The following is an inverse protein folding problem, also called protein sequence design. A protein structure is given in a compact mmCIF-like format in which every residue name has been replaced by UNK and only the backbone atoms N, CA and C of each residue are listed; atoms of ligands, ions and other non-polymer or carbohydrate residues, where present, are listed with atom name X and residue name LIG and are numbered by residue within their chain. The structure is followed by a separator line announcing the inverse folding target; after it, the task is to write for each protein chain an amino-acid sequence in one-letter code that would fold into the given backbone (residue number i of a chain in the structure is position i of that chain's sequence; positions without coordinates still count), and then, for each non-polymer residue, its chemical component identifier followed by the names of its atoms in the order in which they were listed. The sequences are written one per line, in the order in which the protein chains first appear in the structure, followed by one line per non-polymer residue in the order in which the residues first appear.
data_IF_235602666243
#
_entry.id   IF_235602666243
#
_cell.length_a   1.000
_cell.length_b   1.000
_cell.length_c   1.000
_cell.angle_alpha   90.00
_cell.angle_beta   90.00
_cell.angle_gamma   90.00
#
_symmetry.space_group_name_H-M   'P 1'
#
loop_
_entity.id
_entity.type
_entity.pdbx_description
1 polymer ?
#
# COMPACT_ATOMS: atom_id res chain seq x y z
N UNK A 1 18.96 1.51 15.46
CA UNK A 1 19.35 -0.09 15.34
C UNK A 1 20.45 -0.41 14.11
N UNK A 2 19.97 0.93 12.72
CA UNK A 2 21.23 1.47 11.82
C UNK A 2 21.56 2.57 12.32
N UNK A 3 22.88 2.76 12.02
CA UNK A 3 23.64 4.20 12.13
C UNK A 3 23.62 5.03 11.20
N UNK A 4 23.88 6.00 11.13
CA UNK A 4 24.31 6.91 10.18
C UNK A 4 25.02 7.15 9.29
N UNK A 5 26.09 6.53 9.90
CA UNK A 5 27.37 6.34 9.07
C UNK A 5 27.03 4.70 7.85
N UNK A 6 26.61 3.94 8.38
CA UNK A 6 26.09 2.51 7.80
C UNK A 6 24.92 2.42 6.78
N UNK A 7 23.94 3.51 7.26
CA UNK A 7 22.96 4.47 6.24
C UNK A 7 23.41 5.30 4.96
N UNK A 8 24.46 5.75 5.07
CA UNK A 8 25.24 6.76 3.81
C UNK A 8 25.61 5.78 3.22
N UNK A 9 26.55 4.41 3.58
CA UNK A 9 26.80 3.78 2.64
C UNK A 9 26.02 2.53 1.79
N UNK A 10 24.75 2.74 2.40
CA UNK A 10 24.03 1.13 1.73
C UNK A 10 24.10 2.05 0.37
N UNK A 11 24.26 1.19 -0.95
CA UNK A 11 24.12 1.14 -2.36
C UNK A 11 22.79 0.70 -2.97
N UNK A 12 22.16 -0.35 -2.27
CA UNK A 12 20.57 -0.41 -3.13
C UNK A 12 19.97 -0.94 -1.21
N UNK A 13 18.21 -0.74 -1.42
CA UNK A 13 17.69 -1.61 -0.80
C UNK A 13 16.88 -2.67 -1.56
N UNK A 14 16.49 -3.46 -0.72
CA UNK A 14 15.57 -5.02 -1.03
C UNK A 14 14.65 -4.80 0.07
N UNK A 15 13.29 -4.92 -0.64
CA UNK A 15 11.75 -4.76 0.04
C UNK A 15 11.43 -5.94 -0.08
N UNK A 16 11.10 -6.69 0.92
CA UNK A 16 10.82 -8.15 0.74
C UNK A 16 9.75 -8.71 1.58
N UNK A 17 8.43 -8.92 1.55
CA UNK A 17 7.07 -9.34 1.55
C UNK A 17 6.20 -10.09 0.82
N UNK A 18 5.15 -9.97 1.84
CA UNK A 18 4.35 -11.04 1.32
C UNK A 18 3.10 -10.27 1.15
N UNK A 19 1.43 -10.23 0.49
CA UNK A 19 0.16 -9.62 0.25
C UNK A 19 0.16 -8.44 0.59
N UNK A 20 -0.73 -8.09 1.32
CA UNK A 20 -0.86 -6.84 1.65
C UNK A 20 0.80 -6.35 2.16
N UNK A 21 1.40 -6.83 3.02
CA UNK A 21 2.81 -5.88 3.98
C UNK A 21 4.06 -5.49 2.25
N UNK A 22 3.95 -6.12 1.17
CA UNK A 22 4.44 -6.12 -0.47
C UNK A 22 3.59 -4.40 -0.72
N UNK A 23 2.29 -4.52 -0.94
CA UNK A 23 2.03 -3.31 -1.18
C UNK A 23 2.25 -2.20 -0.71
N UNK A 24 2.61 -2.46 0.62
CA UNK A 24 3.33 -1.09 1.59
C UNK A 24 4.77 -1.06 0.92
N UNK A 25 5.58 -2.39 0.87
CA UNK A 25 7.27 -1.79 -0.17
C UNK A 25 6.75 -1.36 -1.37
N UNK A 26 5.89 -1.97 -1.95
CA UNK A 26 5.76 -0.69 -3.42
C UNK A 26 5.82 0.58 -3.11
N UNK A 27 4.44 1.00 -2.02
CA UNK A 27 4.42 2.50 -2.20
C UNK A 27 5.75 3.11 -1.48
N UNK A 28 6.58 1.90 -0.24
CA UNK A 28 7.42 2.79 -0.07
C UNK A 28 8.96 3.39 -1.10
N UNK A 29 8.95 2.30 -1.77
CA UNK A 29 10.21 2.76 -2.83
C UNK A 29 9.71 3.86 -3.77
N UNK A 30 8.75 4.11 -4.07
CA UNK A 30 8.76 5.67 -4.54
C UNK A 30 8.84 6.90 -3.62
N UNK A 31 9.03 6.60 -2.17
CA UNK A 31 8.75 7.54 -1.31
C UNK A 31 11.00 7.40 -1.31
N UNK A 32 11.70 6.22 -0.99
CA UNK A 32 12.93 6.14 -0.98
C UNK A 32 13.39 6.51 -2.24
N UNK A 33 13.25 6.46 -3.19
CA UNK A 33 14.08 6.73 -4.46
C UNK A 33 13.46 7.44 -4.62
N UNK A 34 12.61 8.81 -4.21
CA UNK A 34 12.56 10.13 -4.33
C UNK A 34 13.13 11.04 -3.27
N UNK A 35 13.33 10.51 -2.33
CA UNK A 35 13.68 11.61 -1.16
C UNK A 35 14.89 10.92 -1.26
N UNK A 36 15.47 10.04 -0.90
CA UNK A 36 17.14 9.11 -0.87
C UNK A 36 18.00 8.55 -2.00
N UNK A 37 17.50 9.36 -3.39
CA UNK A 37 17.77 8.47 -4.63
C UNK A 37 18.70 7.90 -4.68
N UNK A 38 17.99 6.60 -4.04
CA UNK A 38 19.07 5.28 -3.98
C UNK A 38 18.03 4.54 -4.40
N UNK A 39 18.65 3.25 -5.30
CA UNK A 39 17.61 2.28 -6.04
C UNK A 39 17.03 1.35 -4.77
N UNK A 40 15.87 1.05 -5.08
CA UNK A 40 15.19 0.27 -4.51
C UNK A 40 14.49 -1.17 -5.42
N UNK A 41 14.97 -2.08 -4.57
CA UNK A 41 13.83 -3.44 -5.43
C UNK A 41 12.86 -3.91 -4.44
N UNK A 42 11.43 -4.21 -4.96
CA UNK A 42 10.78 -4.50 -4.21
C UNK A 42 10.03 -6.19 -4.55
N UNK A 43 10.34 -7.07 -4.16
CA UNK A 43 9.82 -8.63 -4.56
C UNK A 43 9.06 -9.36 -3.32
N UNK A 44 8.39 -10.01 -3.75
CA UNK A 44 7.43 -11.20 -3.70
C UNK A 44 8.43 -12.18 -2.64
N UNK A 45 7.89 -12.28 -1.19
CA UNK A 45 9.44 -13.13 -0.34
C UNK A 45 9.06 -14.40 -1.22
N UNK A 46 8.09 -14.90 -2.03
CA UNK A 46 8.01 -16.15 -2.08
C UNK A 46 8.47 -16.71 -3.33
N UNK A 47 9.05 -15.74 -4.06
CA UNK A 47 9.50 -15.31 -5.86
C UNK A 47 11.44 -15.34 -4.99
N UNK A 48 11.47 -14.50 -4.35
CA UNK A 48 12.54 -14.07 -3.57
C UNK A 48 13.46 -15.23 -3.78
N UNK A 49 13.06 -15.97 -2.09
CA UNK A 49 13.91 -17.34 -2.00
C UNK A 49 14.23 -18.12 -3.22
N UNK A 50 13.56 -18.41 -4.13
CA UNK A 50 13.70 -19.04 -5.30
C UNK A 50 14.44 -18.86 -6.44
N UNK A 51 14.57 -17.23 -6.63
CA UNK A 51 15.81 -16.52 -7.47
C UNK A 51 16.52 -15.90 -7.15
N UNK A 52 17.90 -17.03 -7.10
CA UNK A 52 19.27 -16.45 -6.58
C UNK A 52 19.49 -14.95 -6.49
N UNK A 53 19.29 -14.64 -5.72
CA UNK A 53 19.23 -12.84 -5.34
C UNK A 53 20.61 -12.29 -5.62
N UNK A 54 20.65 -11.10 -6.37
CA UNK A 54 21.73 -10.27 -5.96
C UNK A 54 22.15 -9.66 -5.11
N UNK A 55 22.14 -9.97 -3.83
CA UNK A 55 22.56 -9.34 -2.78
C UNK A 55 24.28 -9.41 -2.70
N UNK A 56 24.24 -8.44 -1.99
CA UNK A 56 25.83 -8.02 -1.23
C UNK A 56 25.81 -7.28 -0.10
N UNK A 57 27.00 -7.69 0.75
CA UNK A 57 26.97 -7.05 1.96
C UNK A 57 26.84 -5.18 1.72
N UNK A 58 26.87 -4.92 0.78
CA UNK A 58 26.83 -3.12 0.81
C UNK A 58 25.14 -2.92 0.23
N UNK A 59 24.47 -4.23 0.49
CA UNK A 59 23.06 -3.64 0.54
C UNK A 59 22.42 -3.80 1.57
N UNK A 60 21.03 -2.91 1.89
CA UNK A 60 19.76 -3.29 3.43
C UNK A 60 19.01 -4.22 2.75
N UNK A 61 18.83 -5.44 3.45
CA UNK A 61 17.25 -6.31 3.59
C UNK A 61 16.66 -5.37 4.22
N UNK A 62 15.24 -5.15 3.58
CA UNK A 62 14.27 -4.45 4.57
C UNK A 62 13.19 -5.88 4.35
N UNK A 63 12.68 -6.37 5.49
CA UNK A 63 11.76 -7.24 5.22
C UNK A 63 10.21 -6.51 5.83
N UNK A 64 8.79 -6.81 5.75
CA UNK A 64 8.17 -6.10 5.97
C UNK A 64 6.90 -6.97 6.37
N UNK A 65 6.50 -7.27 7.96
CA UNK A 65 6.01 -8.76 8.05
C UNK A 65 5.12 -8.14 9.34
N UNK A 66 3.41 -8.32 9.18
CA UNK A 66 2.91 -7.99 10.07
C UNK A 66 2.85 -9.14 11.69
N UNK A 67 3.09 -10.00 11.45
CA UNK A 67 3.05 -11.75 12.57
C UNK A 67 4.98 -11.23 12.98
N UNK A 68 5.44 -10.95 11.79
CA UNK A 68 7.05 -11.51 12.24
C UNK A 68 7.27 -12.78 11.80
N UNK A 69 6.61 -13.78 11.40
CA UNK A 69 6.18 -15.67 11.47
C UNK A 69 6.07 -16.03 10.34
N UNK A 70 6.19 -14.74 8.95
CA UNK A 70 5.71 -15.17 7.70
C UNK A 70 6.88 -16.10 7.14
N UNK A 71 6.91 -17.42 6.45
CA UNK A 71 7.50 -18.64 6.61
C UNK A 71 8.79 -17.87 5.11
N UNK A 72 8.66 -17.46 3.74
CA UNK A 72 8.69 -16.99 3.13
C UNK A 72 9.99 -16.06 3.17
N UNK A 73 8.87 -14.74 3.98
CA UNK A 73 9.54 -13.56 4.80
C UNK A 73 10.91 -13.94 5.44
N UNK A 74 10.74 -14.37 6.37
CA UNK A 74 11.81 -15.34 7.21
C UNK A 74 12.84 -16.07 6.05
N UNK A 75 12.42 -16.41 5.64
CA UNK A 75 13.61 -17.50 4.45
C UNK A 75 14.21 -16.65 3.73
N UNK A 76 13.63 -14.94 3.41
CA UNK A 76 14.43 -14.57 2.79
C UNK A 76 15.61 -13.08 3.40
N UNK A 77 14.94 -13.18 4.73
CA UNK A 77 15.60 -12.27 5.81
C UNK A 77 16.69 -13.02 6.41
N UNK A 78 17.02 -14.79 6.45
CA UNK A 78 17.93 -15.32 6.88
C UNK A 78 18.80 -15.51 5.64
N UNK A 79 18.53 -15.46 4.12
CA UNK A 79 19.30 -15.93 3.19
C UNK A 79 19.90 -14.14 3.43
N UNK A 80 19.22 -13.05 3.23
CA UNK A 80 20.37 -11.71 2.96
C UNK A 80 21.28 -11.96 4.05
N UNK A 81 21.50 -12.28 5.22
CA UNK A 81 21.99 -12.41 6.46
C UNK A 81 22.93 -13.54 6.02
N UNK A 82 22.97 -14.74 5.54
CA UNK A 82 23.96 -15.33 5.53
C UNK A 82 24.77 -15.49 4.09
N UNK A 83 24.29 -14.19 3.43
CA UNK A 83 25.42 -13.33 2.15
C UNK A 83 25.99 -12.36 2.79
N UNK A 84 25.87 -11.79 4.27
CA UNK A 84 26.51 -10.80 4.99
C UNK A 84 25.82 -9.26 5.02
N UNK A 85 24.16 -9.44 4.08
CA UNK A 85 23.43 -7.50 4.04
C UNK A 85 23.21 -7.84 5.45
N UNK A 86 22.86 -6.40 6.04
CA UNK A 86 22.34 -6.02 7.44
C UNK A 86 20.67 -6.12 6.88
N UNK A 87 20.20 -6.31 8.01
CA UNK A 87 18.58 -6.45 7.80
C UNK A 87 17.86 -5.29 8.54
N UNK A 88 17.06 -4.99 7.86
CA UNK A 88 15.80 -4.08 8.82
C UNK A 88 14.83 -4.95 8.89
N UNK A 89 13.80 -4.87 9.90
CA UNK A 89 12.42 -5.38 9.86
C UNK A 89 11.58 -4.58 10.57
N UNK A 90 10.64 -4.61 9.54
CA UNK A 90 9.53 -3.80 9.75
C UNK A 90 8.20 -4.91 10.33
N UNK A 91 7.94 -4.63 11.57
CA UNK A 91 6.74 -5.77 12.12
C UNK A 91 6.41 -4.68 13.60
N UNK A 92 5.08 -5.38 13.24
CA UNK A 92 3.80 -4.91 14.69
C UNK A 92 3.98 -6.38 15.80
N UNK A 93 4.64 -7.03 15.71
CA UNK A 93 4.49 -8.29 17.00
C UNK A 93 6.16 -7.90 17.58
N UNK A 94 6.06 -7.56 18.57
CA UNK A 94 6.90 -7.47 19.74
C UNK A 94 7.83 -8.46 19.85
N UNK A 95 9.44 -8.84 19.94
CA UNK A 95 9.41 -9.95 19.99
C UNK A 95 9.51 -11.27 19.06
N UNK A 96 8.80 -10.93 17.75
CA UNK A 96 8.89 -12.46 16.83
C UNK A 96 9.99 -12.22 16.24
N UNK A 97 9.75 -13.62 15.98
CA UNK A 97 11.40 -14.60 14.81
C UNK A 97 11.67 -13.53 14.39
N UNK A 98 11.03 -12.51 13.44
CA UNK A 98 12.38 -11.67 12.28
C UNK A 98 12.41 -11.09 12.77
N UNK A 99 11.97 -10.00 14.16
CA UNK A 99 12.68 -9.06 14.71
C UNK A 99 13.68 -9.78 15.79
N UNK A 100 13.35 -10.82 16.32
CA UNK A 100 14.77 -10.86 17.07
C UNK A 100 15.93 -11.45 15.98
N UNK A 101 15.63 -12.12 14.67
CA UNK A 101 17.06 -12.03 13.34
C UNK A 101 17.41 -11.12 13.03
N UNK A 102 17.22 -9.72 13.20
CA UNK A 102 17.37 -8.52 12.59
C UNK A 102 18.29 -7.81 13.00
N UNK A 103 19.11 -7.07 12.00
CA UNK A 103 20.39 -6.34 12.67
C UNK A 103 19.81 -4.87 13.48
N UNK A 104 18.50 -4.84 12.78
CA UNK A 104 17.60 -3.67 13.15
C UNK A 104 15.73 -4.22 12.83
N UNK A 105 15.18 -3.46 14.29
CA UNK A 105 13.96 -3.55 14.20
C UNK A 105 12.95 -2.14 14.02
N UNK A 106 12.57 -1.78 12.81
CA UNK A 106 11.32 -0.84 13.20
C UNK A 106 9.93 -1.30 13.88
N UNK A 107 9.53 -1.57 14.90
CA UNK A 107 8.08 -1.48 15.52
C UNK A 107 7.16 -0.89 15.05
N UNK A 108 6.14 -1.00 14.54
CA UNK A 108 4.72 -0.10 13.73
C UNK A 108 3.53 -0.03 14.96
N UNK A 109 4.03 -0.51 16.04
CA UNK A 109 3.29 -0.55 17.46
C UNK A 109 1.70 0.15 17.01
N UNK A 110 1.20 -1.08 15.99
CA UNK A 110 -0.14 -1.00 15.59
C UNK A 110 -1.33 -1.20 16.38
N UNK A 111 -0.76 -2.05 17.55
CA UNK A 111 -1.53 -2.79 18.79
C UNK A 111 -2.20 -4.28 18.11
N UNK A 112 -2.71 -5.04 18.81
CA UNK A 112 -2.55 -6.61 18.07
C UNK A 112 -4.12 -6.33 16.92
N UNK A 113 -3.62 -6.84 15.91
CA UNK A 113 -4.30 -6.86 14.73
C UNK A 113 -5.21 -8.13 14.58
N UNK A 114 -6.68 -8.42 14.68
CA UNK A 114 -7.51 -9.59 15.20
C UNK A 114 -7.49 -10.44 13.51
N UNK A 115 -8.13 -9.49 12.65
CA UNK A 115 -9.01 -9.65 11.32
C UNK A 115 -8.31 -10.16 10.95
N UNK A 116 -8.16 -11.19 9.29
CA UNK A 116 -7.17 -11.95 8.79
C UNK A 116 -6.89 -11.01 7.93
N UNK A 117 -7.51 -10.09 7.52
CA UNK A 117 -7.28 -9.22 6.06
C UNK A 117 -6.57 -8.05 7.19
N UNK A 118 -5.12 -7.69 6.35
CA UNK A 118 -4.22 -6.37 7.54
C UNK A 118 -5.10 -5.10 6.66
N UNK A 119 -5.15 -3.94 7.62
CA UNK A 119 -5.97 -3.00 7.51
C UNK A 119 -4.89 -1.49 8.86
N UNK A 120 -4.81 -1.35 9.96
CA UNK A 120 -3.87 -0.82 10.50
C UNK A 120 -2.42 -1.06 10.49
N UNK A 121 -2.27 -2.28 10.22
CA UNK A 121 -0.48 -2.66 10.03
C UNK A 121 0.03 -2.31 8.92
N UNK A 122 -0.88 -1.91 7.62
CA UNK A 122 -0.50 -1.53 6.66
C UNK A 122 -0.21 0.15 6.07
N UNK A 123 -1.08 0.74 7.21
CA UNK A 123 -1.43 2.31 7.63
C UNK A 123 0.08 2.27 7.94
N UNK A 124 0.53 1.98 9.10
CA UNK A 124 1.97 2.21 9.95
C UNK A 124 2.81 1.63 9.44
N UNK A 125 2.68 0.43 8.13
CA UNK A 125 3.69 0.01 7.46
C UNK A 125 4.36 1.19 6.44
N UNK A 126 3.39 1.51 5.95
CA UNK A 126 3.37 2.83 4.49
C UNK A 126 4.05 4.22 5.78
N UNK A 127 4.09 4.58 6.75
CA UNK A 127 4.21 5.28 7.59
C UNK A 127 5.96 5.20 8.31
N UNK A 128 5.63 3.92 8.26
CA UNK A 128 7.73 3.09 8.61
C UNK A 128 8.40 3.45 7.62
N UNK A 129 8.26 3.05 6.32
CA UNK A 129 8.70 3.49 5.33
C UNK A 129 8.76 4.74 4.60
N UNK A 130 7.94 6.06 5.03
CA UNK A 130 7.96 7.28 5.08
C UNK A 130 9.40 7.43 6.13
N UNK A 131 8.92 7.24 7.13
CA UNK A 131 10.11 8.09 8.19
C UNK A 131 11.69 7.21 7.52
N UNK A 132 11.32 5.91 7.43
CA UNK A 132 12.77 5.26 6.59
C UNK A 132 13.30 6.42 5.71
N UNK A 133 12.22 6.42 4.58
CA UNK A 133 12.45 7.72 3.28
C UNK A 133 13.56 8.92 3.75
N UNK A 134 12.71 9.21 4.63
CA UNK A 134 13.27 10.35 5.23
C UNK A 134 14.67 10.72 5.68
N UNK A 135 14.48 9.33 6.98
CA UNK A 135 15.72 9.56 7.57
C UNK A 135 17.26 9.12 6.79
N UNK A 136 16.77 8.13 5.51
CA UNK A 136 17.44 8.17 4.83
C UNK A 136 18.32 8.75 3.79
N UNK A 137 17.28 9.69 2.96
CA UNK A 137 17.31 11.45 2.40
C UNK A 137 18.08 12.54 3.49
N UNK A 138 17.96 12.49 4.44
CA UNK A 138 18.59 13.66 5.59
C UNK A 138 20.11 12.85 5.79
N UNK A 139 20.50 11.82 6.10
CA UNK A 139 21.48 10.94 5.93
C UNK A 139 22.57 10.86 4.84
N UNK A 140 22.33 10.71 3.77
CA UNK A 140 22.99 11.01 2.33
C UNK A 140 22.76 12.76 1.67
N UNK A 141 22.06 13.26 2.35
CA UNK A 141 21.86 14.91 2.15
C UNK A 141 21.28 15.08 0.97
N UNK A 142 20.24 14.66 0.67
CA UNK A 142 19.18 14.91 -0.92
C UNK A 142 18.14 15.11 0.03
N UNK A 143 17.89 15.34 1.25
CA UNK A 143 16.64 16.23 1.86
C UNK A 143 17.24 16.82 2.75
N UNK A 144 17.34 18.29 2.83
CA UNK A 144 17.55 19.07 3.82
C UNK A 144 16.68 19.31 4.63
N UNK A 145 17.14 19.79 5.95
CA UNK A 145 16.70 20.08 7.28
C UNK A 145 15.10 20.48 7.01
N UNK A 146 14.78 21.69 6.32
CA UNK A 146 13.31 22.12 6.42
C UNK A 146 12.61 21.57 6.06
N UNK A 147 12.71 20.76 4.81
CA UNK A 147 11.81 19.69 4.33
C UNK A 147 12.02 18.66 4.82
N UNK A 148 12.89 18.13 5.54
CA UNK A 148 12.30 16.99 6.68
C UNK A 148 11.08 17.34 7.67
N UNK A 149 11.78 18.62 8.02
CA UNK A 149 10.45 19.05 8.83
C UNK A 149 9.40 19.08 8.58
N UNK A 150 9.13 19.82 7.56
CA UNK A 150 8.44 19.84 6.97
C UNK A 150 7.53 18.39 6.47
N UNK A 151 8.15 17.34 6.15
CA UNK A 151 7.49 15.76 6.04
C UNK A 151 7.28 15.48 7.70
N UNK A 152 7.65 15.93 8.65
CA UNK A 152 7.19 14.93 9.57
C UNK A 152 6.02 16.19 10.83
N UNK A 153 6.17 17.40 10.17
CA UNK A 153 4.47 18.22 10.35
C UNK A 153 3.44 17.54 9.99
N UNK A 154 3.49 17.16 8.52
CA UNK A 154 2.55 16.62 8.14
C UNK A 154 2.46 15.46 8.44
N UNK A 155 3.16 14.58 9.22
CA UNK A 155 3.01 13.24 9.59
C UNK A 155 2.36 13.21 10.64
N UNK A 156 2.79 14.08 12.07
CA UNK A 156 1.84 14.59 12.94
C UNK A 156 0.27 15.31 13.13
N UNK A 157 0.10 15.24 11.67
CA UNK A 157 -1.60 15.84 11.09
C UNK A 157 -2.21 14.93 10.41
N UNK A 158 -1.45 13.92 10.42
CA UNK A 158 -2.11 12.43 9.84
C UNK A 158 -3.12 11.61 10.53
N UNK A 159 -3.33 11.70 11.95
CA UNK A 159 -4.54 11.39 12.54
C UNK A 159 -5.78 11.81 12.39
N UNK A 160 -5.67 13.40 12.53
CA UNK A 160 -6.86 13.96 12.39
C UNK A 160 -7.66 14.21 10.92
N UNK A 161 -6.31 13.86 10.32
CA UNK A 161 -6.74 13.69 8.38
C UNK A 161 -7.27 11.92 8.18
N UNK A 162 -6.58 10.73 9.03
CA UNK A 162 -7.49 9.91 8.92
C UNK A 162 -8.55 9.56 9.68
N UNK A 163 -8.88 10.40 11.04
CA UNK A 163 -10.95 10.65 11.25
C UNK A 163 -11.40 11.05 10.52
N UNK A 164 -10.76 12.38 9.57
CA UNK A 164 -12.23 12.58 8.33
C UNK A 164 -12.45 12.10 7.18
N UNK A 165 -10.86 10.97 7.14
CA UNK A 165 -11.68 10.12 6.10
C UNK A 165 -12.49 9.02 6.27
N UNK A 166 -12.37 8.60 7.64
CA UNK A 166 -13.41 7.92 7.62
C UNK A 166 -14.57 8.38 8.50
N UNK A 167 -14.94 9.77 7.95
CA UNK A 167 -16.51 10.27 7.88
C UNK A 167 -17.00 9.84 6.40
N UNK A 168 -15.93 9.84 5.34
CA UNK A 168 -16.08 9.12 4.06
C UNK A 168 -17.53 7.92 4.58
N UNK A 169 -17.48 7.63 5.77
CA UNK A 169 -18.25 6.06 5.65
C UNK A 169 -19.55 6.07 5.15
N UNK A 170 -20.20 7.51 5.67
CA UNK A 170 -21.76 7.60 5.06
C UNK A 170 -21.60 7.34 3.98
N UNK A 171 -20.69 8.33 2.74
CA UNK A 171 -20.64 8.01 1.25
C UNK A 171 -20.30 6.94 0.95
N UNK A 172 -19.66 5.82 2.02
CA UNK A 172 -19.31 4.74 1.26
C UNK A 172 -20.37 3.84 1.22
N UNK A 173 -21.29 3.55 2.39
CA UNK A 173 -22.50 2.73 2.61
C UNK A 173 -23.23 2.31 1.76
N UNK A 174 -24.08 3.48 1.01
CA UNK A 174 -24.73 3.94 0.11
C UNK A 174 -24.47 2.84 -1.44
N UNK A 175 -23.18 3.22 -2.10
CA UNK A 175 -21.92 2.74 -2.92
C UNK A 175 -21.77 1.26 -2.37
N UNK A 176 -21.36 1.14 -1.70
CA UNK A 176 -21.29 -0.24 -1.59
C UNK A 176 -22.66 -1.08 -1.47
N UNK A 177 -23.83 -0.71 -1.07
CA UNK A 177 -25.06 -1.33 -1.53
C UNK A 177 -25.83 -1.46 -3.08
N UNK A 178 -24.93 -0.06 -3.66
CA UNK A 178 -25.06 -0.49 -4.84
C UNK A 178 -24.40 -1.87 -5.72
N UNK A 179 -23.24 -1.92 -5.17
CA UNK A 179 -22.47 -2.80 -6.19
C UNK A 179 -22.01 -4.25 -5.33
N UNK A 180 -22.70 -4.22 -3.90
CA UNK A 180 -22.54 -5.51 -3.16
C UNK A 180 -22.61 -7.28 -4.48
N UNK A 181 -23.48 -6.56 -5.43
CA UNK A 181 -24.17 -7.78 -6.50
C UNK A 181 -23.31 -8.19 -7.38
N UNK A 182 -22.40 -7.04 -7.54
CA UNK A 182 -21.28 -7.02 -8.64
C UNK A 182 -20.63 -8.39 -8.50
N UNK A 183 -19.74 -8.94 -9.87
CA UNK A 183 -18.90 -10.08 -9.74
C UNK A 183 -17.71 -9.78 -10.44
N UNK A 184 -17.41 -8.79 -10.36
CA UNK A 184 -16.19 -8.06 -10.58
C UNK A 184 -15.76 -6.82 -10.54
N UNK A 185 -14.62 -6.47 -9.80
CA UNK A 185 -14.41 -4.75 -9.61
C UNK A 185 -12.46 -4.69 -10.59
N UNK A 186 -12.43 -3.76 -11.12
CA UNK A 186 -11.04 -2.81 -11.59
C UNK A 186 -11.25 -1.64 -10.59
N UNK A 187 -9.94 -1.87 -9.82
CA UNK A 187 -8.93 -0.74 -9.51
C UNK A 187 -8.00 -0.36 -10.18
N UNK A 188 -7.96 1.14 -10.47
CA UNK A 188 -6.80 1.96 -11.38
C UNK A 188 -6.31 2.76 -10.64
N UNK A 189 -5.12 3.03 -10.32
CA UNK A 189 -4.36 4.46 -9.86
C UNK A 189 -2.98 4.27 -10.55
N UNK A 190 -2.28 5.34 -10.88
CA UNK A 190 -0.78 5.61 -11.08
C UNK A 190 -0.05 6.41 -9.77
N UNK A 191 1.60 5.82 -10.33
CA UNK A 191 2.58 6.56 -9.78
C UNK A 191 2.78 5.85 -7.78
N UNK A 192 2.84 6.04 -6.92
CA UNK A 192 2.53 6.09 -6.10
C UNK A 192 1.22 5.17 -5.15
N UNK A 193 0.46 5.35 -6.00
CA UNK A 193 -0.82 5.16 -5.83
C UNK A 193 -1.63 4.04 -6.57
N UNK A 194 -0.81 3.62 -7.32
CA UNK A 194 -0.57 2.11 -7.95
C UNK A 194 -0.94 0.71 -6.94
N UNK A 195 -0.12 1.22 -6.07
CA UNK A 195 0.02 0.02 -4.61
C UNK A 195 -1.21 0.22 -3.96
N UNK A 196 -1.39 1.35 -3.69
CA UNK A 196 -3.41 1.05 -3.04
C UNK A 196 -4.20 0.99 -4.40
N UNK A 197 -4.29 0.80 -5.29
CA UNK A 197 -5.51 0.40 -6.27
C UNK A 197 -5.18 -1.26 -6.25
N UNK A 198 -3.76 -2.23 -5.94
CA UNK A 198 -3.68 -3.62 -5.65
C UNK A 198 -4.31 -3.84 -4.27
N UNK A 199 -3.72 -2.70 -3.48
CA UNK A 199 -4.45 -3.40 -1.87
C UNK A 199 -5.76 -3.47 -1.36
N UNK A 200 -6.54 -2.18 -2.58
CA UNK A 200 -8.02 -2.42 -2.56
C UNK A 200 -8.74 -3.65 -3.48
N UNK A 201 -8.00 -3.74 -4.12
CA UNK A 201 -8.57 -5.16 -4.40
C UNK A 201 -8.10 -6.94 -4.03
N UNK A 202 -6.71 -6.07 -3.48
CA UNK A 202 -6.61 -7.33 -2.38
C UNK A 202 -7.40 -7.77 -1.37
N UNK A 203 -8.19 -6.45 -0.72
CA UNK A 203 -9.01 -6.24 0.43
C UNK A 203 -10.71 -6.68 -0.23
N UNK A 204 -11.23 -6.61 -1.16
CA UNK A 204 -12.35 -6.68 -1.79
C UNK A 204 -12.30 -8.46 -2.02
N UNK A 205 -11.17 -8.34 -2.83
CA UNK A 205 -10.89 -10.28 -2.76
C UNK A 205 -11.13 -11.17 -1.42
N UNK A 206 -10.35 -10.58 -0.44
CA UNK A 206 -10.31 -11.65 1.03
C UNK A 206 -11.50 -11.51 1.57
N UNK A 207 -12.19 -10.51 1.34
CA UNK A 207 -13.24 -10.55 2.83
C UNK A 207 -15.09 -10.29 1.99
N UNK A 208 -14.80 -10.27 0.71
CA UNK A 208 -16.32 -10.28 0.00
C UNK A 208 -16.37 -10.77 -1.13
N UNK A 209 -15.04 -11.77 -1.77
CA UNK A 209 -14.48 -12.94 -2.35
C UNK A 209 -15.28 -12.55 -3.93
N UNK A 210 -15.08 -11.31 -3.87
CA UNK A 210 -15.54 -10.79 -5.54
C UNK A 210 -14.21 -10.38 -6.16
N UNK A 211 -13.80 -11.11 -7.55
CA UNK A 211 -13.08 -10.94 -8.31
C UNK A 211 -12.45 -9.52 -8.57
N UNK A 212 -11.66 -8.92 -7.42
CA UNK A 212 -11.10 -7.85 -8.25
C UNK A 212 -9.40 -7.89 -8.15
N UNK A 213 -9.15 -6.64 -9.52
CA UNK A 213 -7.35 -6.59 -9.90
C UNK A 213 -7.29 -5.07 -10.12
N UNK A 214 -6.24 -5.07 -9.06
CA UNK A 214 -5.59 -3.46 -9.63
C UNK A 214 -4.78 -3.42 -10.58
N UNK A 215 -5.20 -2.72 -11.35
CA UNK A 215 -3.88 -2.12 -12.56
C UNK A 215 -3.11 -0.55 -12.30
N UNK A 216 -1.79 -0.76 -12.83
CA UNK A 216 -1.70 0.99 -13.46
C UNK A 216 -2.70 1.23 -14.51
N UNK A 217 -3.28 2.87 -14.49
CA UNK A 217 -4.20 3.16 -15.16
C UNK A 217 -3.36 3.00 -16.67
N UNK A 218 -2.69 3.62 -16.54
CA UNK A 218 -1.59 3.45 -17.65
C UNK A 218 -1.44 2.54 -18.66
N UNK A 219 -1.57 1.43 -18.37
CA UNK A 219 -2.19 -0.24 -19.21
C UNK A 219 -3.17 -0.28 -19.06
N UNK A 220 -4.21 0.25 -19.03
CA UNK A 220 -5.21 -0.13 -19.06
C UNK A 220 -5.68 -0.52 -20.31
N UNK A 221 -5.36 0.44 -21.42
CA UNK A 221 -5.29 -0.26 -23.15
C UNK A 221 -4.40 -1.39 -23.39
N UNK A 222 -3.79 -2.06 -22.90
CA UNK A 222 -3.36 -3.11 -23.11
C UNK A 222 -3.32 -4.33 -22.56
N UNK A 223 -5.14 -4.21 -22.50
CA UNK A 223 -5.83 -5.18 -21.86
C UNK A 223 -7.04 -5.32 -21.15
N UNK A 224 -6.84 -4.45 -19.99
CA UNK A 224 -8.05 -4.32 -18.98
C UNK A 224 -9.11 -3.45 -19.41
N UNK A 225 -8.52 -2.58 -20.53
CA UNK A 225 -10.17 -2.00 -21.23
C UNK A 225 -11.25 -2.58 -21.73
N UNK A 226 -10.88 -4.13 -22.27
CA UNK A 226 -11.64 -4.94 -23.31
C UNK A 226 -13.00 -5.70 -22.36
N UNK A 227 -12.63 -5.01 -20.45
CA UNK A 227 -13.39 -6.13 -19.83
C UNK A 227 -14.73 -4.88 -19.20
N UNK A 228 -14.47 -3.72 -19.60
CA UNK A 228 -15.02 -2.49 -18.94
C UNK A 228 -16.23 -1.98 -19.81
N UNK A 229 -17.66 -2.16 -19.17
CA UNK A 229 -19.12 -2.39 -19.55
C UNK A 229 -19.55 -1.53 -18.01
N UNK A 230 -20.84 -1.95 -18.34
CA UNK A 230 -21.51 -1.21 -17.40
C UNK A 230 -22.05 -2.17 -16.15
N UNK A 231 -22.00 -3.10 -16.30
CA UNK A 231 -21.99 -3.79 -14.97
C UNK A 231 -20.47 -4.08 -14.23
N UNK A 232 -19.42 -3.43 -14.46
CA UNK A 232 -18.18 -4.05 -13.92
C UNK A 232 -17.99 -2.36 -13.28
N UNK A 233 -17.74 -2.35 -12.07
CA UNK A 233 -17.32 -1.11 -11.47
C UNK A 233 -16.01 -1.12 -11.55
N UNK A 234 -15.57 0.77 -11.61
CA UNK A 234 -14.17 0.86 -11.58
C UNK A 234 -13.93 1.62 -10.54
N UNK A 235 -13.03 1.04 -9.80
CA UNK A 235 -12.24 2.47 -8.84
C UNK A 235 -11.83 2.62 -9.28
N UNK A 236 -11.30 4.27 -9.02
CA UNK A 236 -10.20 5.16 -9.65
C UNK A 236 -9.73 5.99 -8.42
N UNK A 237 -8.32 5.80 -7.98
CA UNK A 237 -7.68 6.50 -7.21
C UNK A 237 -7.16 7.97 -8.22
N UNK A 238 -7.56 9.10 -7.93
CA UNK A 238 -7.27 10.30 -8.74
C UNK A 238 -6.99 11.46 -7.78
N UNK A 239 -6.19 11.33 -6.72
CA UNK A 239 -5.74 12.56 -6.03
C UNK A 239 -4.84 13.91 -6.47
N UNK A 240 -4.90 15.04 -6.14
CA UNK A 240 -4.06 16.18 -6.85
C UNK A 240 -2.74 15.38 -6.71
N UNK A 241 -2.13 15.11 -7.92
CA UNK A 241 -0.69 14.96 -8.02
C UNK A 241 -0.38 15.67 -9.48
N UNK A 242 0.59 15.39 -9.81
CA UNK A 242 1.13 15.35 -11.23
C UNK A 242 1.09 14.62 -12.27
N UNK A 243 0.58 13.31 -11.56
CA UNK A 243 -0.54 12.20 -12.64
C UNK A 243 -1.90 12.82 -12.62
N UNK A 244 -2.10 14.02 -12.24
CA UNK A 244 -3.98 13.98 -12.12
C UNK A 244 -5.01 14.27 -13.55
N UNK A 245 -4.47 15.21 -14.51
CA UNK A 245 -4.48 15.10 -15.82
C UNK A 245 -4.87 13.68 -16.21
N UNK A 246 -3.41 13.02 -16.55
CA UNK A 246 -3.62 11.86 -16.98
C UNK A 246 -4.11 10.16 -16.10
N UNK A 247 -4.54 10.52 -15.05
CA UNK A 247 -5.82 9.69 -14.42
C UNK A 247 -7.32 10.04 -15.09
N UNK A 248 -7.63 11.29 -15.19
CA UNK A 248 -8.95 12.11 -15.79
C UNK A 248 -8.56 11.63 -17.07
N UNK A 249 -7.94 11.83 -18.05
CA UNK A 249 -7.77 10.84 -19.24
C UNK A 249 -7.91 9.25 -18.94
N UNK A 250 -7.64 8.50 -18.47
CA UNK A 250 -8.21 7.11 -18.11
C UNK A 250 -9.47 7.60 -17.76
N UNK A 251 -10.22 8.32 -17.06
CA UNK A 251 -11.35 8.44 -16.61
C UNK A 251 -12.78 8.47 -17.38
N UNK A 252 -11.92 9.34 -18.78
CA UNK A 252 -12.78 9.81 -19.49
C UNK A 252 -12.99 8.57 -20.83
N UNK A 253 -12.13 7.57 -20.89
CA UNK A 253 -11.62 6.54 -21.45
C UNK A 253 -12.59 5.18 -21.20
N UNK A 254 -12.81 5.27 -19.92
CA UNK A 254 -13.99 4.18 -18.92
C UNK A 254 -15.29 4.73 -19.81
N UNK A 255 -15.34 6.04 -19.04
CA UNK A 255 -16.79 6.36 -19.36
C UNK A 255 -17.17 6.75 -20.60
N UNK A 256 -16.25 6.30 -21.41
CA UNK A 256 -16.42 6.40 -22.92
C UNK A 256 -16.99 4.88 -23.26
N UNK A 257 -16.77 4.15 -22.20
CA UNK A 257 -17.48 2.33 -22.80
C UNK A 257 -18.36 2.18 -21.82
N UNK A 258 -19.16 3.06 -20.75
CA UNK A 258 -20.00 3.08 -20.34
C UNK A 258 -19.72 2.37 -18.83
N UNK A 259 -18.12 2.39 -18.40
CA UNK A 259 -17.72 2.03 -17.21
C UNK A 259 -18.63 2.84 -16.11
N UNK A 260 -18.91 1.79 -14.54
CA UNK A 260 -19.37 3.01 -13.55
C UNK A 260 -17.98 3.37 -12.66
N UNK A 261 -17.93 3.93 -12.79
CA UNK A 261 -16.52 4.76 -12.19
C UNK A 261 -17.15 5.20 -10.84
N UNK A 262 -16.41 4.56 -9.69
CA UNK A 262 -16.20 5.49 -8.35
C UNK A 262 -14.91 5.55 -8.21
N UNK A 263 -15.25 7.40 -8.35
CA UNK A 263 -13.57 8.32 -7.71
C UNK A 263 -13.07 8.20 -6.28
N UNK A 264 -11.84 8.18 -5.77
CA UNK A 264 -11.81 8.69 -4.56
C UNK A 264 -10.38 9.95 -5.18
N UNK A 265 -10.65 10.42 -4.85
CA UNK A 265 -10.31 12.04 -4.75
C UNK A 265 -9.69 12.89 -3.84
N UNK A 266 -9.30 13.58 -3.72
CA UNK A 266 -8.46 14.76 -2.04
C UNK A 266 -9.82 15.97 -2.37
N UNK A 267 -9.72 16.41 -1.80
CA UNK A 267 -10.13 17.98 -1.55
C UNK A 267 -9.68 19.27 -2.40
N UNK A 268 -8.53 19.03 -2.82
CA UNK A 268 -8.36 19.37 -4.21
C UNK A 268 -8.11 19.33 -5.47
N UNK A 269 -8.66 18.45 -5.66
CA UNK A 269 -9.12 17.61 -6.97
C UNK A 269 -10.31 17.48 -7.07
N UNK A 270 -11.48 17.99 -6.46
CA UNK A 270 -13.10 17.94 -6.51
C UNK A 270 -13.84 17.59 -7.97
N UNK A 271 -12.52 18.14 -8.85
CA UNK A 271 -13.53 18.30 -10.78
C UNK A 271 -13.04 16.56 -10.71
N UNK A 272 -12.62 15.71 -10.73
CA UNK A 272 -12.86 14.46 -10.57
C UNK A 272 -13.68 13.52 -10.43
N UNK A 273 -14.66 14.61 -9.59
CA UNK A 273 -16.24 13.89 -9.22
C UNK A 273 -16.80 13.99 -10.24
N UNK A 274 -16.56 15.27 -11.22
CA UNK A 274 -17.68 15.48 -12.61
C UNK A 274 -17.63 14.10 -13.98
N UNK A 275 -16.26 13.39 -13.28
CA UNK A 275 -16.14 12.45 -14.60
C UNK A 275 -16.48 10.85 -13.79
N UNK A 276 -17.25 11.18 -12.34
CA UNK A 276 -17.44 9.70 -11.71
C UNK A 276 -19.38 9.76 -11.21
N UNK A 277 -19.32 8.56 -11.74
CA UNK A 277 -20.88 8.31 -10.96
C UNK A 277 -21.17 8.60 -9.13
N UNK A 278 -19.96 8.25 -8.77
CA UNK A 278 -19.84 8.18 -7.38
C UNK A 278 -18.06 8.80 -6.85
N UNK A 279 -18.37 9.46 -5.92
CA UNK A 279 -17.02 10.37 -5.77
C UNK A 279 -17.16 9.96 -4.29
N UNK A 280 -16.01 10.09 -3.81
CA UNK A 280 -15.70 9.64 -2.11
C UNK A 280 -14.49 10.57 -2.20
N UNK A 281 -14.74 12.10 -1.10
CA UNK A 281 -13.45 13.03 -0.85
C UNK A 281 -13.14 12.19 -0.08
N UNK A 282 -11.55 12.42 0.36
CA UNK A 282 -10.28 12.52 1.00
C UNK A 282 -9.85 13.70 1.59
N UNK A 283 -9.26 14.29 3.08
CA UNK A 283 -8.60 15.39 2.95
C UNK A 283 -7.17 15.49 2.35
N UNK A 284 -6.61 16.40 1.85
CA UNK A 284 -5.49 16.97 1.47
C UNK A 284 -4.03 16.20 1.99
N UNK A 285 -3.13 15.48 1.29
CA UNK A 285 -1.70 15.56 2.21
C UNK A 285 -0.86 15.97 1.17
N UNK A 286 0.27 15.78 1.57
CA UNK A 286 1.05 15.27 0.45
C UNK A 286 1.47 14.25 -0.31
N UNK A 287 2.44 14.24 -0.94
CA UNK A 287 2.18 13.18 -2.35
C UNK A 287 2.36 11.29 -1.37
N UNK A 288 3.34 11.57 -0.36
CA UNK A 288 3.98 10.39 0.39
C UNK A 288 2.91 9.55 1.25
N UNK A 289 1.93 10.87 1.99
CA UNK A 289 1.39 10.75 3.08
C UNK A 289 0.23 10.20 2.03
N UNK A 290 -0.49 10.68 1.19
CA UNK A 290 -1.85 10.46 0.36
C UNK A 290 -2.29 8.88 0.40
N UNK A 291 -1.14 8.37 -0.36
CA UNK A 291 -1.65 7.10 -0.11
C UNK A 291 -2.16 6.05 0.98
N UNK A 292 -1.93 6.49 2.49
CA UNK A 292 -2.49 6.38 3.57
C UNK A 292 -3.99 6.90 3.93
N UNK A 293 -4.50 7.83 3.40
CA UNK A 293 -5.45 7.94 3.37
C UNK A 293 -6.86 7.78 2.17
N UNK A 294 -5.90 7.15 1.03
CA UNK A 294 -6.50 6.32 -0.18
C UNK A 294 -7.10 4.84 0.45
N UNK A 295 -6.24 4.45 0.80
CA UNK A 295 -6.25 3.27 1.44
C UNK A 295 -7.48 3.26 2.24
N UNK A 296 -7.94 3.94 3.52
CA UNK A 296 -9.20 4.29 4.16
C UNK A 296 -10.42 3.83 3.43
N UNK A 297 -10.90 4.89 2.76
CA UNK A 297 -12.02 4.26 1.99
C UNK A 297 -12.17 3.24 1.05
N UNK A 298 -10.83 2.47 0.68
CA UNK A 298 -11.42 1.40 0.40
C UNK A 298 -11.17 0.10 1.03
N UNK A 299 -10.99 0.30 2.43
CA UNK A 299 -10.82 -0.88 3.22
C UNK A 299 -12.49 -0.83 3.72
N UNK A 300 -13.04 0.68 3.95
CA UNK A 300 -14.23 0.58 4.02
C UNK A 300 -15.32 -0.07 3.16
N UNK A 301 -15.13 0.22 1.83
CA UNK A 301 -15.89 -0.12 0.74
C UNK A 301 -15.88 -1.64 0.67
N UNK A 302 -14.30 -2.41 1.17
CA UNK A 302 -14.38 -3.74 1.06
C UNK A 302 -15.27 -4.53 1.85
N UNK A 303 -15.15 -3.96 2.95
CA UNK A 303 -16.08 -4.15 4.60
C UNK A 303 -17.29 -3.98 3.98
N UNK A 304 -17.98 -3.36 4.03
CA UNK A 304 -19.67 -3.24 3.36
C UNK A 304 -20.12 -4.28 2.67
N UNK A 305 -19.30 -4.40 1.66
CA UNK A 305 -19.83 -5.09 0.49
C UNK A 305 -19.49 -6.34 1.27
N UNK A 306 -18.50 -6.67 1.76
CA UNK A 306 -18.30 -8.09 2.95
C UNK A 306 -19.61 -8.33 3.64
N UNK A 307 -20.01 -7.94 4.54
CA UNK A 307 -20.91 -7.64 5.57
C UNK A 307 -22.40 -7.70 4.36
N UNK A 308 -22.70 -7.22 3.39
CA UNK A 308 -23.63 -6.96 2.72
C UNK A 308 -24.33 -8.43 2.53
N UNK A 309 -22.85 -8.81 1.69
CA UNK A 309 -22.71 -10.55 1.41
C UNK A 309 -23.08 -11.68 2.37
N UNK A 310 -22.72 -11.36 3.50
CA UNK A 310 -23.03 -11.78 4.56
C UNK A 310 -21.56 -13.30 4.85
N UNK A 311 -20.72 -12.12 4.30
CA UNK A 311 -19.20 -13.02 4.65
C UNK A 311 -18.57 -12.93 5.97
N UNK A 312 -17.76 -14.18 6.45
CA UNK A 312 -17.43 -13.18 7.71
C UNK A 312 -16.25 -12.76 6.97
N UNK A 313 -16.02 -11.38 7.72
CA UNK A 313 -15.18 -10.17 7.33
C UNK A 313 -14.05 -10.31 8.53
N UNK A 314 -14.39 -10.90 9.54
CA UNK A 314 -13.28 -11.33 10.52
C UNK A 314 -12.05 -12.51 10.04
N UNK A 315 -13.15 -13.57 9.54
CA UNK A 315 -12.25 -14.88 9.60
C UNK A 315 -12.63 -15.25 8.05
N UNK A 316 -12.40 -14.64 6.70
CA UNK A 316 -12.95 -14.76 5.63
C UNK A 316 -12.10 -16.74 5.04
N UNK A 317 -12.96 -16.96 4.43
CA UNK A 317 -12.74 -18.64 4.37
C UNK A 317 -11.29 -18.69 3.47
N UNK A 318 -10.39 -19.77 3.76
CA UNK A 318 -9.33 -19.88 3.26
C UNK A 318 -8.40 -19.40 3.26
N UNK A 319 -8.24 -18.54 4.38
CA UNK A 319 -7.42 -17.50 4.52
C UNK A 319 -6.73 -17.24 6.09
N UNK A 320 -5.42 -17.66 6.41
CA UNK A 320 -5.37 -17.34 7.34
C UNK A 320 -4.17 -16.15 8.16
N UNK A 321 -4.35 -15.63 9.52
CA UNK A 321 -3.96 -14.23 9.51
C UNK A 321 -1.91 -14.32 9.19
N UNK A 322 -1.29 -15.52 9.56
CA UNK A 322 -0.23 -15.57 9.10
C UNK A 322 0.22 -16.88 8.47
N UNK A 323 0.66 -16.70 7.41
CA UNK A 323 1.08 -18.33 6.66
C UNK A 323 2.58 -18.62 7.25
N UNK A 324 2.87 -19.53 8.28
CA UNK A 324 3.57 -19.80 9.29
C UNK A 324 4.07 -20.93 8.44
N UNK A 325 3.63 -21.96 7.63
CA UNK A 325 4.02 -22.65 7.46
C UNK A 325 3.90 -22.88 5.78
N UNK A 326 5.31 -23.87 5.01
CA UNK A 326 4.95 -24.00 3.64
C UNK A 326 3.60 -24.89 3.30
#
# INVERSE_FOLDING_TARGET
GLTADYMSEIKKIYIVACGTSWHAGLAGKYMIEDLARMPVEVDVASEFRYRKPLITPEHLMVVITQSGETADTLAAQREARRIGAKTLTICNVVGSTSAREADAVFYTHSGPEIGVASTKAFLTQVMSLYLLAAALGQVRGTLGAEASKELLEELLLMPGKIERTLAADEVIKPIAKEYFKARGFIYLARGINYPIALEGALKLKEISYIHAEGYPAGEMKHGPIALIDEELPVVMLAPKDTLLEKMMSNMQEVNSRGGNIIAIANEGSREVCEFAKNCILIPDSNLYLTPMLLAIPLQLLAYHIGVLRGCDVDQPRNLAKSVTVE
#
